data_IF_868182804129
#
_entry.id   IF_868182804129
#
_cell.length_a   1.000
_cell.length_b   1.000
_cell.length_c   1.000
_cell.angle_alpha   90.00
_cell.angle_beta   90.00
_cell.angle_gamma   90.00
#
_symmetry.space_group_name_H-M   'P 1'
#
loop_
_entity.id
_entity.type
_entity.pdbx_description
1 polymer ?
#
# COMPACT_ATOMS: atom_id res chain seq x y z
N UNK A 1 8.73 -16.05 12.53
CA UNK A 1 6.98 -16.27 12.65
C UNK A 1 6.32 -14.83 12.36
N UNK A 2 5.39 -14.98 11.54
CA UNK A 2 4.39 -13.86 11.12
C UNK A 2 3.63 -13.63 12.47
N UNK A 3 3.32 -12.52 12.96
CA UNK A 3 2.27 -12.27 14.21
C UNK A 3 1.36 -11.41 13.28
N UNK A 4 0.17 -11.64 13.12
CA UNK A 4 -1.13 -11.18 12.19
C UNK A 4 -1.70 -10.65 13.62
N UNK A 5 -1.97 -8.87 13.11
CA UNK A 5 -3.16 -8.14 14.42
C UNK A 5 -4.12 -7.69 13.31
N UNK A 6 -5.56 -7.71 13.96
CA UNK A 6 -7.05 -8.20 13.45
C UNK A 6 -7.23 -6.61 13.79
N UNK A 7 -6.60 -5.48 13.69
CA UNK A 7 -6.94 -4.44 14.28
C UNK A 7 -8.61 -4.13 14.28
N UNK A 8 -9.46 -4.20 13.29
CA UNK A 8 -10.85 -3.66 13.05
C UNK A 8 -11.08 -4.72 13.66
N UNK A 9 -11.21 -5.62 14.08
CA UNK A 9 -11.93 -6.67 15.34
C UNK A 9 -11.68 -6.30 16.65
N UNK A 10 -11.08 -5.35 16.72
CA UNK A 10 -10.45 -4.92 18.42
C UNK A 10 -9.35 -5.69 18.63
N UNK A 11 -8.38 -6.20 18.39
CA UNK A 11 -7.36 -6.81 18.44
C UNK A 11 -6.16 -6.12 19.00
N UNK A 12 -5.79 -6.05 20.33
CA UNK A 12 -4.97 -5.34 20.38
C UNK A 12 -3.88 -4.96 19.63
N UNK A 13 -3.33 -3.71 19.67
CA UNK A 13 -1.75 -3.59 18.68
C UNK A 13 -1.12 -4.14 19.98
N UNK A 14 0.31 -3.89 19.60
CA UNK A 14 1.68 -4.48 20.17
C UNK A 14 2.23 -2.97 20.85
N UNK A 15 2.48 -2.72 22.45
CA UNK A 15 2.57 -1.73 22.61
C UNK A 15 4.19 -1.12 22.10
N UNK A 16 4.65 -1.87 21.53
CA UNK A 16 6.28 -1.80 20.70
C UNK A 16 6.62 -2.48 19.62
N UNK A 17 7.73 -2.28 19.12
CA UNK A 17 8.28 -3.32 17.78
C UNK A 17 8.86 -3.57 18.35
N UNK A 18 9.48 -3.51 19.77
CA UNK A 18 10.88 -4.45 20.32
C UNK A 18 10.65 -5.78 19.95
N UNK A 19 11.75 -6.77 19.17
CA UNK A 19 11.55 -7.71 19.01
C UNK A 19 10.88 -8.35 17.61
N UNK A 20 10.48 -7.26 17.20
CA UNK A 20 10.22 -7.13 15.77
C UNK A 20 10.83 -7.48 14.95
N UNK A 21 11.03 -7.87 13.44
CA UNK A 21 12.58 -7.47 12.41
C UNK A 21 11.94 -6.56 11.22
N UNK A 22 10.04 -6.84 11.26
CA UNK A 22 9.83 -5.96 10.27
C UNK A 22 8.36 -5.66 10.41
N UNK A 23 8.03 -4.52 10.36
CA UNK A 23 6.26 -4.27 10.32
C UNK A 23 5.22 -4.04 8.78
N UNK A 24 4.62 -4.71 8.95
CA UNK A 24 3.57 -4.39 7.52
C UNK A 24 2.31 -4.43 8.22
N UNK A 25 2.14 -2.88 7.70
CA UNK A 25 0.68 -2.13 7.64
C UNK A 25 -0.19 -2.21 6.15
N UNK A 26 -1.44 -2.95 6.25
CA UNK A 26 -2.39 -3.37 4.93
C UNK A 26 -3.10 -1.96 4.82
N UNK A 27 -3.79 -2.49 3.61
CA UNK A 27 -4.76 -1.43 2.88
C UNK A 27 -6.18 -1.76 4.21
N UNK A 28 -7.12 -0.81 3.89
CA UNK A 28 -8.46 -0.37 4.54
C UNK A 28 -9.29 0.48 3.93
N UNK A 29 -10.52 0.09 4.56
CA UNK A 29 -11.21 1.24 3.84
C UNK A 29 -11.79 2.55 4.51
N UNK A 30 -10.96 3.00 5.50
CA UNK A 30 -11.14 4.18 6.69
C UNK A 30 -9.97 5.27 5.63
N UNK A 31 -10.31 6.18 6.04
CA UNK A 31 -9.19 7.52 5.34
C UNK A 31 -8.28 7.79 6.93
N UNK A 32 -6.86 7.56 6.40
CA UNK A 32 -5.88 7.65 7.33
C UNK A 32 -6.07 9.22 8.77
N UNK A 33 -6.94 9.68 8.69
CA UNK A 33 -7.52 10.78 9.53
C UNK A 33 -8.44 10.35 10.15
N UNK A 34 -8.89 9.18 10.04
CA UNK A 34 -10.19 8.71 11.13
C UNK A 34 -9.58 8.36 12.31
N UNK A 35 -8.81 8.92 12.86
CA UNK A 35 -8.23 8.68 14.65
C UNK A 35 -9.41 8.84 15.40
N UNK A 36 -10.34 9.57 15.38
CA UNK A 36 -11.51 9.75 16.08
C UNK A 36 -12.84 8.25 16.09
N UNK A 37 -12.87 7.91 14.92
CA UNK A 37 -13.61 6.73 14.87
C UNK A 37 -13.02 5.40 14.86
N UNK A 38 -11.40 5.71 14.24
CA UNK A 38 -11.24 4.18 14.03
C UNK A 38 -9.62 4.00 15.64
N UNK A 39 -10.09 4.07 16.49
CA UNK A 39 -8.91 3.99 17.71
C UNK A 39 -7.72 3.35 17.81
N UNK A 40 -7.63 2.32 16.68
CA UNK A 40 -6.56 1.65 16.34
C UNK A 40 -5.06 2.46 15.36
N UNK A 41 -6.12 3.42 14.70
CA UNK A 41 -4.72 4.42 13.26
C UNK A 41 -4.26 4.84 14.40
N UNK A 42 -4.53 5.69 15.65
CA UNK A 42 -3.65 6.60 16.14
C UNK A 42 -1.90 5.51 16.67
N UNK A 43 -2.55 4.30 17.46
CA UNK A 43 -1.65 3.07 17.93
C UNK A 43 -0.77 2.78 16.88
N UNK A 44 -1.20 2.35 15.38
CA UNK A 44 -0.74 2.04 13.90
C UNK A 44 0.62 3.72 13.54
N UNK A 45 -0.02 4.73 14.01
CA UNK A 45 1.28 5.61 13.36
C UNK A 45 2.12 5.94 14.58
N UNK A 46 1.91 5.84 15.81
CA UNK A 46 2.67 5.62 16.37
C UNK A 46 3.51 4.37 16.57
N UNK A 47 3.44 3.30 16.01
CA UNK A 47 4.19 2.17 15.57
C UNK A 47 5.32 2.93 14.80
N UNK A 48 4.48 3.16 13.49
CA UNK A 48 5.25 3.94 12.37
C UNK A 48 6.15 4.70 12.92
N UNK A 49 6.29 5.83 13.78
CA UNK A 49 7.29 6.80 14.32
C UNK A 49 7.77 5.99 14.67
N UNK A 50 7.76 4.77 16.21
CA UNK A 50 8.75 4.10 16.51
C UNK A 50 9.53 3.31 15.02
N UNK A 51 8.85 2.89 14.52
CA UNK A 51 9.77 1.83 13.51
C UNK A 51 11.05 2.93 12.37
N UNK A 52 10.79 3.95 12.47
CA UNK A 52 11.20 5.39 11.72
C UNK A 52 12.36 5.70 12.82
N UNK A 53 12.06 5.38 14.07
CA UNK A 53 12.91 5.80 15.00
C UNK A 53 14.42 4.97 14.94
N UNK A 54 13.73 4.19 15.08
CA UNK A 54 14.51 2.31 15.63
C UNK A 54 15.06 1.59 13.96
N UNK A 55 14.84 1.85 13.03
CA UNK A 55 15.32 1.47 11.84
C UNK A 55 14.45 0.27 11.35
N UNK A 56 13.11 -0.10 12.00
CA UNK A 56 12.86 -1.39 11.72
C UNK A 56 11.68 -0.76 10.11
N UNK A 57 12.30 -1.61 9.50
CA UNK A 57 11.57 -2.14 7.84
C UNK A 57 10.56 -2.46 8.25
N UNK A 58 9.56 -1.12 7.18
CA UNK A 58 8.16 -0.97 7.60
C UNK A 58 7.94 -1.11 5.90
N UNK A 59 6.71 -1.60 5.75
CA UNK A 59 6.26 -1.33 4.60
C UNK A 59 4.63 -1.32 4.41
N UNK A 60 3.84 0.10 4.27
CA UNK A 60 2.36 0.31 4.44
C UNK A 60 2.14 0.17 2.81
N UNK A 61 1.36 -0.90 2.55
CA UNK A 61 0.22 -0.72 1.21
C UNK A 61 -1.12 0.05 1.39
N UNK A 62 -1.60 0.56 0.11
CA UNK A 62 -2.78 1.27 0.30
C UNK A 62 -3.11 2.52 1.33
N UNK A 63 -3.79 2.21 2.49
CA UNK A 63 -4.03 3.11 3.49
C UNK A 63 -2.78 2.80 4.49
N UNK A 64 -2.15 2.03 4.40
CA UNK A 64 -0.69 1.58 5.45
C UNK A 64 0.05 2.68 4.65
N UNK A 65 0.04 2.91 3.62
CA UNK A 65 1.03 3.85 2.78
C UNK A 65 0.46 5.23 3.45
N UNK A 66 -0.68 5.65 3.13
CA UNK A 66 -1.56 6.86 4.01
C UNK A 66 -0.86 7.01 5.23
N UNK A 67 -1.39 6.14 6.05
CA UNK A 67 -1.13 6.44 7.46
C UNK A 67 0.45 6.66 7.80
N UNK A 68 1.48 6.05 6.90
CA UNK A 68 3.01 6.33 6.78
C UNK A 68 3.51 7.40 6.96
N UNK A 69 2.40 8.23 5.74
CA UNK A 69 2.97 9.52 5.23
C UNK A 69 2.42 10.74 6.37
N UNK A 70 1.06 10.23 6.88
CA UNK A 70 0.43 10.75 8.04
C UNK A 70 1.43 10.89 8.93
N UNK A 71 1.71 10.05 9.38
CA UNK A 71 2.68 9.75 10.93
C UNK A 71 3.57 10.47 11.15
N UNK A 72 3.72 10.64 9.47
CA UNK A 72 5.60 11.15 9.45
C UNK A 72 5.55 12.96 9.07
N UNK A 73 4.45 13.32 9.16
CA UNK A 73 4.34 15.04 8.49
C UNK A 73 4.01 14.88 7.23
N UNK A 74 3.89 13.96 6.30
CA UNK A 74 3.36 14.18 5.09
C UNK A 74 1.33 14.61 4.96
N UNK A 75 1.31 14.64 3.92
CA UNK A 75 -0.38 15.05 3.59
C UNK A 75 -1.22 13.70 2.70
N UNK A 76 -2.23 13.60 3.02
CA UNK A 76 -3.22 12.76 2.57
C UNK A 76 -4.26 13.47 2.58
N UNK A 77 -4.91 13.67 1.51
CA UNK A 77 -6.51 13.91 0.39
C UNK A 77 -7.20 12.94 -0.39
N UNK A 78 -8.49 13.44 -0.65
CA UNK A 78 -9.13 13.00 -1.92
C UNK A 78 -8.18 12.89 -2.72
N UNK A 79 -8.49 12.37 -4.19
CA UNK A 79 -7.74 12.53 -5.02
C UNK A 79 -8.31 13.43 -6.13
N UNK A 80 -7.64 14.67 -6.67
CA UNK A 80 -8.79 15.43 -7.60
C UNK A 80 -8.87 14.88 -8.80
N UNK A 81 -8.38 13.66 -9.40
CA UNK A 81 -8.76 12.73 -10.65
C UNK A 81 -9.70 12.25 -10.28
N UNK A 82 -10.44 11.71 -8.95
CA UNK A 82 -11.12 11.12 -8.71
C UNK A 82 -10.50 9.59 -7.94
N UNK A 83 -11.79 8.62 -7.93
CA UNK A 83 -11.13 6.85 -7.50
C UNK A 83 -10.39 6.58 -8.87
N UNK A 84 -9.31 5.93 -8.08
CA UNK A 84 -8.94 5.15 -8.43
C UNK A 84 -9.24 3.76 -8.73
N UNK A 85 -9.42 2.95 -9.54
CA UNK A 85 -10.07 1.67 -9.69
C UNK A 85 -9.85 0.81 -10.57
N UNK A 86 -8.97 -0.33 -10.85
CA UNK A 86 -8.77 -1.29 -11.94
C UNK A 86 -6.94 -1.19 -12.12
N UNK A 87 -6.40 -1.67 -13.01
CA UNK A 87 -5.20 -1.43 -13.48
C UNK A 87 -4.72 0.16 -13.79
N UNK A 88 -3.61 0.39 -12.99
CA UNK A 88 -2.84 2.24 -13.19
C UNK A 88 -1.16 1.64 -13.19
N UNK A 89 -1.16 2.44 -14.38
CA UNK A 89 0.56 2.59 -14.49
C UNK A 89 1.52 2.97 -13.55
N UNK A 90 2.39 2.38 -13.37
CA UNK A 90 3.68 2.82 -11.85
C UNK A 90 4.72 3.20 -13.15
N UNK A 91 4.93 4.45 -12.76
CA UNK A 91 5.91 5.28 -13.68
C UNK A 91 7.43 5.39 -12.28
N UNK A 92 8.06 4.71 -12.27
CA UNK A 92 9.14 4.88 -11.37
C UNK A 92 10.07 6.10 -12.11
N UNK A 93 10.45 6.84 -10.46
CA UNK A 93 11.48 7.66 -11.06
C UNK A 93 12.70 6.94 -10.72
N UNK A 94 14.09 8.16 -11.13
CA UNK A 94 15.04 7.33 -10.99
C UNK A 94 15.75 6.75 -9.92
N UNK A 95 15.12 7.35 -8.84
CA UNK A 95 15.89 7.14 -7.28
C UNK A 95 15.21 5.76 -6.65
N UNK A 96 13.93 5.15 -7.46
CA UNK A 96 14.22 3.77 -7.21
C UNK A 96 14.84 3.00 -8.08
N UNK A 97 15.87 2.85 -8.86
CA UNK A 97 16.69 2.32 -9.55
C UNK A 97 17.66 1.54 -7.92
N UNK A 98 17.90 2.56 -7.62
CA UNK A 98 19.04 2.33 -6.52
C UNK A 98 18.55 2.21 -5.15
N UNK A 99 16.93 2.47 -4.93
CA UNK A 99 16.52 2.19 -3.93
C UNK A 99 16.83 0.40 -2.82
N UNK A 100 16.72 0.50 -1.64
CA UNK A 100 16.94 -0.95 -1.36
C UNK A 100 15.73 -2.27 -1.15
N UNK A 101 14.56 -1.06 -1.37
CA UNK A 101 13.62 -2.06 -1.47
C UNK A 101 12.89 -2.11 -2.81
N UNK A 102 13.52 -0.91 -3.64
CA UNK A 102 12.72 -1.34 -5.39
C UNK A 102 13.24 -1.31 -6.18
N UNK A 103 14.92 -1.34 -6.21
CA UNK A 103 15.81 -1.42 -7.24
C UNK A 103 15.50 -3.05 -7.57
N UNK A 104 15.30 -4.01 -7.04
CA UNK A 104 14.97 -5.21 -7.79
C UNK A 104 13.83 -5.64 -8.96
N UNK A 105 13.00 -4.50 -7.77
CA UNK A 105 11.58 -4.09 -8.97
C UNK A 105 11.75 -3.91 -9.70
N UNK A 106 12.80 -2.41 -10.01
CA UNK A 106 13.05 -1.72 -11.36
C UNK A 106 13.76 -2.35 -12.41
N UNK A 107 14.58 -3.53 -11.98
CA UNK A 107 15.81 -4.08 -12.84
C UNK A 107 15.02 -5.58 -13.57
N UNK A 108 13.88 -6.00 -12.24
CA UNK A 108 13.03 -7.43 -13.09
C UNK A 108 11.51 -6.73 -13.86
N UNK A 109 11.33 -5.25 -13.27
CA UNK A 109 9.87 -4.91 -14.33
C UNK A 109 10.01 -5.21 -15.55
N UNK A 110 8.50 -5.71 -16.08
CA UNK A 110 8.53 -5.47 -17.30
C UNK A 110 8.89 -4.22 -17.62
N UNK A 111 8.07 -3.97 -19.36
CA UNK A 111 8.44 -2.41 -19.65
C UNK A 111 7.29 -1.20 -19.43
N UNK A 112 6.37 -1.81 -18.48
CA UNK A 112 5.06 -0.79 -18.33
C UNK A 112 4.21 -1.40 -16.88
N UNK A 113 5.24 -1.62 -15.82
CA UNK A 113 4.74 -2.31 -14.62
C UNK A 113 3.45 -1.60 -14.15
N UNK A 114 2.22 -2.18 -13.68
CA UNK A 114 1.13 -1.88 -13.27
C UNK A 114 0.57 -2.19 -11.77
N UNK A 115 0.00 -1.05 -11.08
CA UNK A 115 -0.59 -2.00 -9.93
C UNK A 115 -2.12 -1.97 -9.50
N UNK A 116 -2.99 -2.64 -9.28
CA UNK A 116 -4.00 -2.97 -8.72
C UNK A 116 -4.30 -1.94 -8.17
N UNK A 117 -5.56 -0.87 -8.40
CA UNK A 117 -5.78 0.35 -7.70
C UNK A 117 -7.56 -0.08 -6.82
N UNK A 118 -7.80 0.67 -6.07
CA UNK A 118 -8.94 0.88 -5.02
C UNK A 118 -8.59 1.49 -3.98
N UNK A 119 -8.88 2.79 -4.50
CA UNK A 119 -8.64 3.93 -3.25
C UNK A 119 -9.70 5.55 -3.92
N UNK A 120 -9.59 6.27 -2.94
CA UNK A 120 -10.11 7.53 -2.99
C UNK A 120 -9.42 8.91 -2.88
N UNK A 121 -8.66 8.32 -1.29
CA UNK A 121 -7.58 9.07 -0.93
C UNK A 121 -6.36 8.72 -1.57
N UNK A 122 -5.53 10.08 -1.86
CA UNK A 122 -3.88 9.77 -1.95
C UNK A 122 -3.05 10.60 -1.41
N UNK A 123 -1.71 10.23 -1.35
CA UNK A 123 -1.24 10.85 -0.61
C UNK A 123 -0.14 12.14 -1.80
N UNK A 124 -1.18 13.03 -0.78
CA UNK A 124 -0.61 14.75 -1.86
C UNK A 124 0.67 15.45 -1.46
N UNK A 125 1.50 15.40 -0.32
CA UNK A 125 2.42 15.85 0.13
C UNK A 125 3.27 14.31 0.45
N UNK A 126 4.50 14.48 0.69
CA UNK A 126 5.25 13.94 0.99
C UNK A 126 5.90 14.01 2.55
N UNK A 127 5.84 13.53 3.23
CA UNK A 127 6.93 13.75 4.43
C UNK A 127 8.41 14.44 4.44
N UNK A 128 8.73 15.40 5.31
CA UNK A 128 9.90 15.59 5.20
C UNK A 128 11.22 15.10 5.10
N UNK A 129 12.34 14.92 3.80
CA UNK A 129 12.91 13.65 4.17
C UNK A 129 12.70 12.90 3.19
N UNK A 130 11.57 12.41 2.85
CA UNK A 130 11.18 11.65 1.81
C UNK A 130 11.53 11.41 0.26
N UNK A 131 11.46 10.21 -0.11
CA UNK A 131 12.08 10.22 -1.40
C UNK A 131 10.67 9.37 -2.24
N UNK A 132 10.83 10.14 -3.34
CA UNK A 132 9.47 9.91 -4.38
C UNK A 132 10.18 8.55 -5.24
N UNK A 133 9.56 7.51 -5.24
CA UNK A 133 9.84 6.20 -6.17
C UNK A 133 9.23 6.24 -7.41
N UNK A 134 7.99 6.69 -7.05
CA UNK A 134 6.86 6.42 -8.68
C UNK A 134 5.93 7.06 -8.55
N UNK A 135 5.51 7.53 -9.65
CA UNK A 135 3.61 7.98 -9.87
C UNK A 135 3.22 7.36 -11.04
N UNK A 136 1.81 7.72 -10.83
CA UNK A 136 0.57 7.83 -12.09
C UNK A 136 1.03 8.37 -13.36
N UNK A 137 0.69 8.06 -14.17
CA UNK A 137 0.06 9.11 -15.23
C UNK A 137 -0.06 10.39 -14.75
N UNK A 138 -1.20 10.14 -13.99
CA UNK A 138 -1.98 11.44 -13.51
C UNK A 138 -0.60 12.31 -12.68
N UNK A 139 0.67 11.42 -11.85
CA UNK A 139 1.19 12.18 -11.10
C UNK A 139 0.75 12.22 -9.42
N UNK A 140 0.07 11.21 -9.29
CA UNK A 140 -0.45 10.77 -7.81
C UNK A 140 1.08 10.17 -7.75
N UNK A 141 1.18 10.14 -6.47
CA UNK A 141 2.00 9.14 -5.85
C UNK A 141 1.83 7.85 -5.58
N UNK A 142 2.87 7.06 -6.51
CA UNK A 142 2.23 5.80 -6.10
C UNK A 142 3.35 5.00 -5.52
N UNK A 143 4.47 5.32 -5.38
CA UNK A 143 5.27 4.70 -4.55
C UNK A 143 6.42 5.58 -3.55
N UNK A 144 6.71 6.01 -2.28
CA UNK A 144 7.51 6.45 -1.63
C UNK A 144 8.43 5.73 -0.60
N UNK A 145 9.51 6.03 -0.53
CA UNK A 145 10.41 5.80 0.91
C UNK A 145 9.84 7.27 2.00
N UNK A 146 8.62 7.11 2.70
CA UNK A 146 8.69 8.44 3.98
C UNK A 146 9.12 8.41 4.59
N UNK A 147 10.64 7.73 5.35
CA UNK A 147 11.97 7.21 6.19
C UNK A 147 12.77 6.69 5.62
N UNK A 148 14.06 6.67 6.17
CA UNK A 148 15.32 5.56 5.81
C UNK A 148 14.33 3.85 5.80
N UNK A 149 13.95 3.48 6.68
CA UNK A 149 13.25 2.44 6.97
C UNK A 149 12.08 2.26 6.42
N UNK A 150 10.88 3.39 6.32
CA UNK A 150 9.34 3.16 5.49
C UNK A 150 9.51 3.57 4.26
N UNK A 151 8.58 2.26 3.58
CA UNK A 151 8.48 2.88 2.46
C UNK A 151 6.77 2.13 2.50
N UNK A 152 6.21 2.69 1.39
CA UNK A 152 4.71 2.68 0.79
C UNK A 152 4.29 2.45 -0.56
N UNK A 153 3.46 1.71 -0.77
CA UNK A 153 2.86 1.58 -1.99
C UNK A 153 1.48 2.00 -2.42
N UNK A 154 0.87 2.92 -3.30
CA UNK A 154 -0.56 3.31 -2.74
C UNK A 154 -1.79 2.44 -3.77
N UNK A 155 -0.99 1.24 -4.38
CA UNK A 155 -1.60 0.24 -5.59
C UNK A 155 -1.67 -1.44 -4.14
N UNK A 156 -2.06 -1.96 -4.37
CA UNK A 156 -2.50 -3.47 -3.89
C UNK A 156 -1.84 -4.81 -4.52
N UNK A 157 -0.43 -4.59 -4.33
CA UNK A 157 0.44 -6.06 -5.02
C UNK A 157 0.43 -7.12 -4.60
N UNK A 158 -1.27 -7.68 -3.39
CA UNK A 158 -0.86 -8.15 -2.80
C UNK A 158 -2.37 -8.81 -3.07
N UNK A 159 -3.09 -8.61 -3.78
CA UNK A 159 -4.60 -9.48 -4.30
C UNK A 159 -4.56 -9.77 -5.56
N UNK A 160 -5.82 -10.31 -5.77
CA UNK A 160 -6.00 -11.22 -7.13
C UNK A 160 -7.65 -10.55 -7.87
N UNK A 161 -8.03 -10.75 -8.99
CA UNK A 161 -8.98 -10.31 -9.20
C UNK A 161 -10.38 -10.93 -8.44
N UNK A 162 -10.52 -12.22 -7.77
CA UNK A 162 -11.43 -12.90 -7.03
C UNK A 162 -11.60 -12.02 -5.53
N UNK A 163 -10.52 -11.34 -5.35
CA UNK A 163 -10.76 -10.71 -4.19
C UNK A 163 -11.20 -8.97 -4.79
N UNK A 164 -10.78 -8.51 -5.59
CA UNK A 164 -11.23 -7.23 -6.01
C UNK A 164 -12.47 -7.18 -6.70
N UNK A 165 -13.14 -8.50 -7.09
CA UNK A 165 -14.52 -8.69 -6.97
C UNK A 165 -15.46 -8.72 -6.21
N UNK A 166 -15.30 -9.41 -4.77
CA UNK A 166 -15.70 -9.22 -3.74
C UNK A 166 -15.53 -7.88 -2.93
N UNK A 167 -14.49 -6.83 -3.08
CA UNK A 167 -14.71 -5.48 -2.53
C UNK A 167 -15.71 -5.02 -3.78
N UNK A 168 -16.03 -5.32 -4.73
CA UNK A 168 -16.91 -4.19 -5.77
C UNK A 168 -18.65 -4.73 -5.43
N UNK A 169 -18.28 -6.09 -4.75
CA UNK A 169 -19.68 -6.56 -4.33
C UNK A 169 -20.49 -5.95 -3.09
N UNK A 170 -19.14 -5.56 -2.13
CA UNK A 170 -19.49 -5.11 -0.56
C UNK A 170 -20.21 -4.28 -0.49
N UNK A 171 -21.48 -4.40 -0.44
CA UNK A 171 -22.19 -2.98 -0.10
C UNK A 171 -22.70 -2.38 1.55
N UNK A 172 -22.82 -1.58 2.15
CA UNK A 172 -22.29 -1.71 3.79
C UNK A 172 -21.40 -2.37 4.28
N UNK A 173 -20.03 -2.40 3.72
CA UNK A 173 -19.19 -3.34 4.50
C UNK A 173 -19.77 -4.88 4.12
N UNK A 174 -20.78 -5.14 3.64
CA UNK A 174 -21.70 -7.07 3.60
C UNK A 174 -20.94 -7.26 2.63
N UNK A 175 -20.55 -8.30 2.03
CA UNK A 175 -20.16 -8.88 0.61
C UNK A 175 -21.60 -9.82 0.20
N UNK A 176 -22.29 -8.82 -1.05
CA UNK A 176 -23.45 -9.39 -1.31
C UNK A 176 -22.69 -9.96 -2.89
N UNK A 177 -22.92 -11.47 -2.99
CA UNK A 177 -22.42 -12.20 -3.99
C UNK A 177 -23.58 -12.25 -5.38
N UNK A 178 -24.69 -11.78 -5.00
CA UNK A 178 -25.78 -11.92 -5.71
C UNK A 178 -25.77 -10.24 -6.54
N UNK A 179 -24.99 -9.43 -6.04
CA UNK A 179 -24.61 -8.42 -6.64
C UNK A 179 -24.54 -8.06 -7.90
N UNK A 180 -25.13 -7.76 -8.68
CA UNK A 180 -24.45 -7.62 -10.52
C UNK A 180 -23.97 -6.63 -10.69
N UNK A 181 -22.26 -6.54 -10.96
CA UNK A 181 -21.55 -5.49 -11.50
C UNK A 181 -21.89 -4.52 -12.76
N UNK A 182 -21.44 -3.43 -13.03
CA UNK A 182 -21.88 -2.62 -14.07
C UNK A 182 -20.67 -3.25 -14.99
N UNK A 183 -20.83 -3.38 -16.24
CA UNK A 183 -20.34 -3.57 -17.52
C UNK A 183 -18.79 -3.00 -17.40
N UNK A 184 -18.76 -1.65 -16.96
CA UNK A 184 -17.12 -0.76 -16.56
C UNK A 184 -16.33 -1.65 -15.47
N UNK A 185 -17.22 -2.03 -14.07
CA UNK A 185 -16.19 -2.77 -13.62
C UNK A 185 -16.02 -4.31 -13.69
N UNK A 186 -16.55 -4.97 -14.97
CA UNK A 186 -16.81 -6.49 -15.41
C UNK A 186 -15.62 -6.37 -16.15
N UNK A 187 -15.67 -5.31 -16.96
CA UNK A 187 -14.08 -5.27 -18.07
C UNK A 187 -12.75 -5.04 -17.34
N UNK A 188 -13.22 -4.23 -16.23
CA UNK A 188 -11.92 -3.77 -15.12
C UNK A 188 -11.35 -5.07 -14.27
N UNK A 189 -12.53 -5.69 -13.70
CA UNK A 189 -11.89 -7.24 -13.28
C UNK A 189 -11.42 -8.51 -14.53
N UNK A 190 -11.61 -8.13 -16.01
CA UNK A 190 -11.30 -8.88 -17.13
C UNK A 190 -9.86 -8.58 -16.80
N UNK A 191 -9.47 -6.97 -16.98
CA UNK A 191 -8.22 -7.15 -17.42
C UNK A 191 -7.50 -7.34 -15.93
N UNK A 192 -7.74 -7.08 -14.82
CA UNK A 192 -6.86 -7.37 -13.80
C UNK A 192 -6.62 -8.78 -13.91
N UNK A 193 -7.48 -9.83 -13.97
CA UNK A 193 -7.58 -11.41 -14.24
C UNK A 193 -6.38 -11.33 -15.71
N UNK A 194 -6.57 -11.24 -16.41
CA UNK A 194 -5.30 -11.37 -17.52
C UNK A 194 -4.12 -10.36 -17.38
N UNK A 195 -4.09 -9.72 -16.48
CA UNK A 195 -2.79 -8.91 -16.35
C UNK A 195 -1.94 -9.80 -15.05
N UNK A 196 -2.64 -10.71 -14.33
CA UNK A 196 -2.41 -11.60 -12.93
C UNK A 196 -1.11 -11.90 -13.02
N UNK A 197 -1.08 -12.60 -13.86
CA UNK A 197 0.63 -13.56 -14.15
C UNK A 197 1.96 -12.57 -13.87
N UNK A 198 1.50 -11.36 -14.89
CA UNK A 198 2.72 -10.38 -14.92
C UNK A 198 2.70 -9.59 -13.90
N UNK A 199 1.69 -9.15 -12.78
CA UNK A 199 1.55 -8.56 -11.87
C UNK A 199 2.45 -9.27 -10.91
N UNK A 200 2.12 -10.67 -10.42
CA UNK A 200 2.84 -11.78 -9.88
C UNK A 200 4.46 -11.67 -10.09
N UNK A 201 3.95 -11.88 -11.45
CA UNK A 201 6.00 -11.51 -11.82
C UNK A 201 6.76 -10.43 -11.28
N UNK A 202 6.11 -9.19 -11.31
CA UNK A 202 6.71 -7.76 -11.04
C UNK A 202 6.45 -7.21 -9.43
N UNK A 203 5.46 -8.01 -8.67
CA UNK A 203 5.63 -7.78 -7.55
C UNK A 203 6.17 -8.34 -6.23
N UNK A 204 6.19 -9.95 -7.13
CA UNK A 204 7.09 -10.79 -6.09
C UNK A 204 8.29 -10.45 -5.64
N UNK A 205 9.17 -9.29 -6.82
CA UNK A 205 10.61 -8.62 -6.23
C UNK A 205 10.00 -7.09 -4.59
N UNK A 206 9.30 -6.98 -5.31
CA UNK A 206 8.89 -6.83 -3.68
C UNK A 206 9.09 -7.60 -2.41
N UNK A 207 8.20 -8.29 -2.19
CA UNK A 207 8.05 -9.17 -0.75
C UNK A 207 9.52 -9.82 -0.70
N UNK A 208 9.88 -10.04 -1.64
CA UNK A 208 11.64 -10.80 -1.87
C UNK A 208 12.05 -9.50 -1.28
N UNK A 209 12.31 -8.09 -1.73
CA UNK A 209 13.12 -7.31 -1.23
C UNK A 209 12.53 -6.90 0.59
N UNK A 210 11.97 -7.02 0.49
CA UNK A 210 11.01 -6.97 1.99
C UNK A 210 11.63 -8.08 2.65
N UNK A 211 11.44 -9.05 2.60
CA UNK A 211 11.95 -10.05 3.87
C UNK A 211 13.67 -10.08 3.58
N UNK A 212 14.46 -9.74 2.44
CA UNK A 212 15.59 -9.22 2.77
C UNK A 212 16.06 -7.94 4.04
N UNK A 213 15.47 -7.15 3.75
CA UNK A 213 15.85 -6.32 4.84
C UNK A 213 15.48 -6.55 5.81
N UNK A 214 14.17 -7.44 6.31
CA UNK A 214 13.94 -7.81 7.73
C UNK A 214 15.44 -8.96 8.35
N UNK A 215 15.41 -9.72 7.22
CA UNK A 215 16.96 -10.63 7.85
C UNK A 215 17.97 -9.78 7.50
N UNK A 216 18.23 -9.01 7.48
CA UNK A 216 19.49 -8.22 7.71
C UNK A 216 19.34 -7.37 9.25
N UNK A 217 18.50 -7.35 10.03
CA UNK A 217 18.30 -7.02 11.14
C UNK A 217 18.93 -8.30 12.01
#
# INVERSE_FOLDING_TARGET
ALHVVQAWDDQPLPETLAGYAGFLVMGGWMSAHHDEEVRWLSGVKQLIREAASDGVPTLGICLGHQVAAVALGGHVGRNPAGRQFGLVEVGFAAAAADDPMFGRVVSGAVAQPRGIHWNDDVVGELPPGATLLATAPGGEIQIARHAPSIWGVQFHPEVDEPLVRRWAQTVDLVVDEGLELDEETEQRLAEIAEAQPSLVGTWRHLANSFADLINRQ
#
